data_IF_813161317786
#
_entry.id   IF_813161317786
#
_cell.length_a   1.000
_cell.length_b   1.000
_cell.length_c   1.000
_cell.angle_alpha   90.00
_cell.angle_beta   90.00
_cell.angle_gamma   90.00
#
_symmetry.space_group_name_H-M   'P 1'
#
loop_
_entity.id
_entity.type
_entity.pdbx_description
1 polymer ?
#
# COMPACT_ATOMS: atom_id res chain seq x y z
N UNK A 1 -1.47 29.24 2.08
CA UNK A 1 -1.10 28.35 0.12
C UNK A 1 -1.18 26.89 0.28
N UNK A 2 -2.38 26.11 0.67
CA UNK A 2 -2.21 24.69 1.23
C UNK A 2 -3.16 23.93 0.18
N UNK A 3 -4.61 25.00 -0.49
CA UNK A 3 -5.82 24.39 -1.05
C UNK A 3 -5.51 23.74 -2.19
N UNK A 4 -4.78 24.14 -3.10
CA UNK A 4 -4.22 23.65 -4.41
C UNK A 4 -3.40 22.68 -4.49
N UNK A 5 -2.73 22.28 -3.62
CA UNK A 5 -2.10 20.81 -3.27
C UNK A 5 -2.71 19.59 -2.87
N UNK A 6 -3.61 19.98 -1.71
CA UNK A 6 -4.99 19.59 -1.60
C UNK A 6 -5.94 18.26 -2.85
N UNK A 7 -6.12 19.27 -3.59
CA UNK A 7 -7.29 19.37 -5.05
C UNK A 7 -6.41 18.51 -5.69
N UNK A 8 -5.28 18.75 -6.02
CA UNK A 8 -4.35 17.91 -7.56
C UNK A 8 -4.64 16.17 -6.53
N UNK A 9 -4.43 15.88 -5.08
CA UNK A 9 -4.67 14.28 -4.89
C UNK A 9 -6.40 13.81 -4.74
N UNK A 10 -7.06 14.97 -4.35
CA UNK A 10 -8.52 14.74 -4.48
C UNK A 10 -9.18 14.38 -6.61
N UNK A 11 -8.13 14.81 -7.15
CA UNK A 11 -8.71 14.86 -8.76
C UNK A 11 -7.86 13.65 -9.02
N UNK A 12 -6.58 13.41 -8.60
CA UNK A 12 -6.22 12.11 -8.96
C UNK A 12 -6.45 10.50 -8.24
N UNK A 13 -7.14 11.09 -7.67
CA UNK A 13 -8.15 9.80 -6.43
C UNK A 13 -9.18 9.56 -7.09
N UNK A 14 -9.89 10.27 -8.05
CA UNK A 14 -10.77 10.11 -8.75
C UNK A 14 -10.66 9.45 -10.27
N UNK A 15 -9.78 9.54 -10.50
CA UNK A 15 -8.75 8.76 -11.84
C UNK A 15 -8.88 7.26 -11.21
N UNK A 16 -8.04 7.41 -10.01
CA UNK A 16 -7.53 6.30 -9.32
C UNK A 16 -9.13 5.14 -8.96
N UNK A 17 -9.91 5.88 -8.58
CA UNK A 17 -11.32 5.07 -8.15
C UNK A 17 -11.69 4.80 -9.57
N UNK A 18 -12.06 4.81 -10.48
CA UNK A 18 -12.53 4.76 -11.95
C UNK A 18 -12.09 3.32 -12.21
N UNK A 19 -10.48 3.34 -12.03
CA UNK A 19 -9.68 1.89 -12.67
C UNK A 19 -9.85 0.81 -11.42
N UNK A 20 -10.26 1.10 -10.25
CA UNK A 20 -10.10 0.18 -9.36
C UNK A 20 -11.54 -0.11 -9.06
N UNK A 21 -12.30 0.31 -9.47
CA UNK A 21 -13.83 -0.03 -9.24
C UNK A 21 -14.21 -1.37 -9.68
N UNK A 22 -13.24 -1.87 -10.31
CA UNK A 22 -13.27 -3.38 -10.92
C UNK A 22 -12.68 -4.81 -10.05
N UNK A 23 -13.26 -5.55 -10.59
CA UNK A 23 -12.50 -7.14 -9.87
C UNK A 23 -13.27 -6.96 -8.48
N UNK A 24 -14.69 -6.94 -8.11
CA UNK A 24 -14.91 -7.49 -6.66
C UNK A 24 -14.59 -6.49 -5.65
N UNK A 25 -13.70 -6.00 -5.61
CA UNK A 25 -13.38 -4.98 -4.76
C UNK A 25 -14.31 -3.40 -4.17
N UNK A 26 -15.30 -3.46 -4.97
CA UNK A 26 -16.20 -2.78 -4.24
C UNK A 26 -16.68 -2.28 -3.26
N UNK A 27 -16.85 -3.21 -2.43
CA UNK A 27 -16.69 -2.66 -0.80
C UNK A 27 -15.66 -2.26 -0.50
N UNK A 28 -14.55 -1.74 -0.65
CA UNK A 28 -12.82 -0.89 -0.35
C UNK A 28 -13.68 0.54 -0.52
N UNK A 29 -14.70 0.81 -1.52
CA UNK A 29 -14.62 2.25 -1.78
C UNK A 29 -15.13 3.22 -1.00
N UNK A 30 -16.31 2.94 -0.54
CA UNK A 30 -16.33 3.56 0.87
C UNK A 30 -15.48 4.08 1.87
N UNK A 31 -14.73 3.03 2.22
CA UNK A 31 -12.88 3.18 3.21
C UNK A 31 -12.33 4.32 2.09
N UNK A 32 -12.12 4.10 0.97
CA UNK A 32 -11.01 4.94 -0.16
C UNK A 32 -11.86 6.19 -0.01
N UNK A 33 -12.84 6.60 0.14
CA UNK A 33 -13.56 7.88 -0.19
C UNK A 33 -13.08 8.17 0.99
N UNK A 34 -13.66 7.86 1.97
CA UNK A 34 -14.06 8.15 3.55
C UNK A 34 -12.24 8.89 3.86
N UNK A 35 -11.63 8.27 3.72
CA UNK A 35 -10.15 8.09 3.74
C UNK A 35 -9.50 9.59 2.68
N UNK A 36 -9.73 9.75 1.55
CA UNK A 36 -9.39 11.15 0.53
C UNK A 36 -10.47 12.16 1.15
N UNK A 37 -11.29 12.35 1.89
CA UNK A 37 -12.14 13.32 2.34
C UNK A 37 -11.61 13.63 3.61
N UNK A 38 -11.00 12.49 4.33
CA UNK A 38 -9.90 13.14 5.27
C UNK A 38 -9.18 13.25 5.05
N UNK A 39 -8.42 13.09 4.11
CA UNK A 39 -6.74 13.89 3.75
C UNK A 39 -7.12 15.39 3.46
N UNK A 40 -8.20 15.50 2.54
CA UNK A 40 -8.26 16.83 2.09
C UNK A 40 -8.89 17.73 3.42
N UNK A 41 -9.56 17.24 4.32
CA UNK A 41 -10.03 18.02 5.21
C UNK A 41 -8.67 18.47 6.26
N UNK A 42 -7.59 17.27 6.52
CA UNK A 42 -6.81 17.77 7.53
C UNK A 42 -5.59 18.08 6.61
N UNK A 43 -5.20 17.95 5.38
CA UNK A 43 -4.16 18.61 4.91
C UNK A 43 -3.20 17.81 4.73
N UNK A 44 -2.28 18.46 4.60
CA UNK A 44 -0.27 17.99 4.90
C UNK A 44 -0.51 18.46 6.33
N UNK A 45 0.34 17.70 7.24
CA UNK A 45 0.71 18.19 7.81
C UNK A 45 2.23 19.07 7.80
N UNK A 46 2.09 19.79 9.13
CA UNK A 46 3.42 20.90 9.49
C UNK A 46 4.09 20.92 10.23
N UNK A 47 5.70 21.78 11.09
CA UNK A 47 6.07 21.43 11.31
C UNK A 47 5.16 22.43 12.99
N UNK A 48 4.18 22.97 12.71
CA UNK A 48 3.17 23.81 13.89
C UNK A 48 2.70 22.56 14.40
N UNK A 49 2.09 21.25 13.83
CA UNK A 49 1.94 19.61 14.65
C UNK A 49 2.70 19.26 15.15
N UNK A 50 2.95 18.81 16.46
CA UNK A 50 3.88 18.47 17.61
C UNK A 50 4.53 17.05 16.94
N UNK A 51 3.72 16.19 16.13
CA UNK A 51 4.34 15.23 15.67
C UNK A 51 5.26 15.32 14.81
N UNK A 52 5.44 16.65 14.30
CA UNK A 52 6.27 16.98 13.04
C UNK A 52 6.38 18.07 13.07
N UNK A 53 6.98 18.69 14.23
CA UNK A 53 7.87 19.75 14.71
C UNK A 53 9.24 19.39 14.20
N UNK A 54 9.90 18.22 14.21
CA UNK A 54 11.27 18.34 13.53
C UNK A 54 11.66 17.74 12.14
N UNK A 55 9.78 16.91 11.46
CA UNK A 55 10.08 16.67 10.15
C UNK A 55 8.85 17.63 9.06
N UNK A 56 9.93 18.34 8.26
CA UNK A 56 9.62 19.18 7.35
C UNK A 56 8.55 18.57 5.80
N UNK A 57 7.31 18.09 5.77
CA UNK A 57 7.14 17.69 4.93
C UNK A 57 6.99 18.87 3.67
N UNK A 58 6.84 19.82 3.42
CA UNK A 58 6.46 21.63 2.85
C UNK A 58 7.05 20.64 1.41
N UNK A 59 8.70 19.75 1.14
CA UNK A 59 8.88 19.48 -0.29
C UNK A 59 8.36 18.91 -0.97
N UNK A 60 7.80 17.60 -0.10
CA UNK A 60 6.51 16.45 -0.65
C UNK A 60 5.44 17.09 -1.24
N UNK A 61 4.70 18.31 -0.09
CA UNK A 61 3.69 18.58 -0.65
C UNK A 61 3.63 19.37 -1.84
N UNK A 62 4.19 19.91 -1.89
CA UNK A 62 4.72 20.85 -3.41
C UNK A 62 4.86 20.09 -4.15
N UNK A 63 5.58 18.74 -4.59
CA UNK A 63 5.71 17.82 -5.70
C UNK A 63 4.53 17.36 -6.41
N UNK A 64 4.46 17.55 -7.75
CA UNK A 64 3.10 17.41 -8.38
C UNK A 64 3.37 15.34 -8.25
N UNK A 65 3.44 14.77 -7.62
CA UNK A 65 2.72 13.49 -7.25
C UNK A 65 2.00 12.87 -8.85
N UNK A 66 2.08 11.98 -9.08
CA UNK A 66 1.38 11.29 -9.94
C UNK A 66 1.14 9.43 -9.97
N UNK A 67 0.42 9.12 -10.20
CA UNK A 67 0.34 7.70 -10.25
C UNK A 67 1.59 6.91 -11.04
N UNK A 68 2.38 5.99 -10.25
CA UNK A 68 3.49 5.38 -10.90
C UNK A 68 3.21 3.97 -11.69
N UNK A 69 3.42 4.30 -12.96
CA UNK A 69 2.79 2.78 -13.63
C UNK A 69 3.43 1.63 -13.18
N UNK A 70 2.93 0.79 -13.74
CA UNK A 70 3.86 -0.71 -13.42
C UNK A 70 4.68 -0.64 -14.33
N UNK A 71 5.82 -1.00 -13.71
CA UNK A 71 7.01 -1.05 -14.77
C UNK A 71 6.94 -2.63 -15.47
N UNK A 72 8.26 -2.14 -16.60
CA UNK A 72 8.68 -3.18 -16.97
C UNK A 72 9.20 -4.23 -16.18
N UNK A 73 8.91 -5.75 -16.47
CA UNK A 73 9.94 -6.53 -15.88
C UNK A 73 11.52 -6.32 -15.59
N UNK A 74 12.32 -5.89 -16.70
CA UNK A 74 13.12 -5.78 -16.86
C UNK A 74 13.84 -4.46 -15.99
N UNK A 75 13.05 -3.37 -15.81
CA UNK A 75 13.22 -2.66 -14.62
C UNK A 75 12.86 -3.16 -13.48
N UNK A 76 12.36 -3.78 -13.32
CA UNK A 76 11.53 -4.27 -12.08
C UNK A 76 12.95 -4.83 -11.36
N UNK A 77 13.79 -5.77 -12.29
CA UNK A 77 14.59 -6.87 -12.20
C UNK A 77 16.00 -6.10 -11.93
N UNK A 78 16.04 -5.50 -12.81
CA UNK A 78 17.62 -4.20 -12.40
C UNK A 78 17.91 -3.89 -11.17
N UNK A 79 16.35 -3.06 -10.69
CA UNK A 79 16.15 -2.40 -8.90
C UNK A 79 16.38 -3.86 -7.90
N UNK A 80 16.00 -4.76 -8.30
CA UNK A 80 15.85 -6.30 -6.92
C UNK A 80 17.41 -6.25 -6.77
N UNK A 81 18.01 -6.47 -7.56
CA UNK A 81 19.12 -6.41 -7.42
C UNK A 81 20.01 -5.99 -6.08
N UNK A 82 19.96 -4.73 -5.62
CA UNK A 82 20.26 -3.84 -4.57
C UNK A 82 19.25 -3.85 -3.89
N UNK A 83 18.15 -4.70 -3.45
CA UNK A 83 17.19 -4.75 -2.70
C UNK A 83 17.07 -6.14 -2.14
N UNK A 84 18.17 -7.09 -2.29
CA UNK A 84 18.36 -8.16 -1.68
C UNK A 84 19.36 -8.12 -0.43
N UNK A 85 18.53 -9.58 0.18
CA UNK A 85 19.27 -9.82 1.44
C UNK A 85 20.02 -11.18 1.40
N UNK A 86 21.46 -10.89 0.90
CA UNK A 86 22.37 -12.37 0.77
C UNK A 86 22.09 -13.35 1.48
N UNK A 87 22.15 -14.53 0.93
CA UNK A 87 22.05 -15.82 1.68
C UNK A 87 20.44 -15.82 2.27
N UNK A 88 19.80 -15.09 2.51
CA UNK A 88 18.19 -15.63 2.80
C UNK A 88 17.56 -16.65 2.40
N UNK A 89 17.12 -17.42 2.94
CA UNK A 89 16.10 -18.18 2.94
C UNK A 89 14.56 -17.81 3.44
N UNK A 90 14.13 -17.57 2.14
CA UNK A 90 12.69 -16.55 2.99
C UNK A 90 11.49 -17.00 1.70
N UNK A 91 10.54 -16.98 1.99
CA UNK A 91 9.31 -16.52 1.20
C UNK A 91 9.67 -15.08 0.70
N UNK A 92 9.69 -14.86 -0.81
CA UNK A 92 9.66 -13.59 -1.11
C UNK A 92 8.62 -12.79 -2.17
N UNK A 93 8.11 -12.10 -1.23
CA UNK A 93 6.85 -11.02 -2.44
C UNK A 93 7.61 -9.73 -2.58
N UNK A 94 7.76 -9.36 -4.22
CA UNK A 94 8.58 -7.97 -4.59
C UNK A 94 7.10 -7.42 -5.10
N UNK A 95 7.20 -5.85 -4.77
CA UNK A 95 6.24 -5.00 -4.91
C UNK A 95 7.16 -4.03 -5.26
N UNK A 96 6.98 -3.32 -6.56
CA UNK A 96 7.84 -1.95 -7.93
C UNK A 96 6.33 -0.66 -7.66
N UNK A 97 6.59 0.03 -7.55
CA UNK A 97 6.09 1.42 -7.48
C UNK A 97 4.43 0.72 -6.77
N UNK A 98 4.42 0.13 -6.00
CA UNK A 98 3.12 -0.39 -5.38
C UNK A 98 2.42 -1.94 -5.72
N UNK A 99 3.09 -1.91 -7.08
CA UNK A 99 2.42 -3.27 -7.63
C UNK A 99 3.22 -4.60 -7.25
N UNK A 100 2.64 -5.53 -7.05
CA UNK A 100 3.02 -6.95 -7.25
C UNK A 100 3.50 -7.58 -8.42
N UNK A 101 5.04 -7.86 -8.37
CA UNK A 101 5.58 -8.48 -9.66
C UNK A 101 5.58 -10.07 -9.15
N UNK A 102 4.93 -10.81 -9.37
CA UNK A 102 5.34 -11.95 -9.45
C UNK A 102 6.25 -12.91 -10.12
N UNK A 103 6.81 -12.55 -11.17
CA UNK A 103 7.90 -13.10 -11.67
C UNK A 103 9.38 -12.72 -11.03
N UNK A 104 9.12 -12.18 -10.10
CA UNK A 104 10.67 -11.62 -8.79
C UNK A 104 9.85 -11.79 -7.82
N UNK A 105 8.52 -12.65 -7.02
CA UNK A 105 8.07 -12.80 -6.37
C UNK A 105 9.19 -14.63 -6.58
N UNK A 106 9.01 -15.16 -4.62
CA UNK A 106 9.33 -16.64 -4.78
C UNK A 106 8.69 -17.02 -3.86
N UNK A 107 7.47 -17.46 -4.22
CA UNK A 107 6.45 -18.19 -2.80
C UNK A 107 7.16 -19.91 -3.09
N UNK A 108 6.87 -19.98 -2.26
CA UNK A 108 7.40 -21.09 -0.91
C UNK A 108 6.29 -21.93 -0.31
N UNK A 109 6.21 -23.59 -0.08
CA UNK A 109 5.29 -24.10 0.73
C UNK A 109 4.63 -23.62 2.30
N UNK A 110 3.51 -23.45 2.58
CA UNK A 110 3.18 -22.95 3.69
C UNK A 110 2.74 -23.64 4.20
N UNK A 111 2.61 -23.54 5.52
CA UNK A 111 1.68 -24.52 6.76
C UNK A 111 0.93 -24.43 6.10
N UNK A 112 -0.40 -25.44 6.97
CA UNK A 112 -1.31 -25.20 6.51
C UNK A 112 -2.11 -24.32 7.32
N UNK A 113 -3.43 -24.26 6.88
CA UNK A 113 -4.19 -22.95 6.80
C UNK A 113 -3.89 -21.39 7.17
N UNK A 114 -2.22 -21.20 6.33
CA UNK A 114 -1.71 -20.18 5.94
C UNK A 114 -1.78 -19.55 5.27
N UNK A 115 -2.58 -18.25 4.85
CA UNK A 115 -2.60 -17.69 3.75
C UNK A 115 -1.73 -16.89 3.26
N UNK A 116 -1.45 -16.79 2.18
CA UNK A 116 -0.14 -15.53 1.98
C UNK A 116 -0.64 -14.94 0.68
N UNK A 117 -0.77 -14.02 0.46
CA UNK A 117 -1.29 -13.47 -1.08
C UNK A 117 -0.68 -11.74 -1.44
N UNK A 118 -0.98 -11.53 -2.43
CA UNK A 118 -0.95 -9.92 -2.14
C UNK A 118 -2.51 -9.28 -2.08
N UNK A 119 -2.55 -8.37 -1.76
CA UNK A 119 -3.34 -7.47 -0.62
C UNK A 119 -4.48 -7.52 -2.04
N UNK A 120 -3.96 -6.84 -3.40
CA UNK A 120 -5.05 -6.23 -4.61
C UNK A 120 -6.03 -8.03 -4.34
N UNK A 121 -5.24 -9.32 -4.51
CA UNK A 121 -5.83 -10.45 -4.87
C UNK A 121 -6.88 -10.58 -3.68
N UNK A 122 -6.44 -10.60 -2.26
CA UNK A 122 -6.91 -10.65 -1.34
C UNK A 122 -8.80 -9.87 -1.07
N UNK A 123 -8.41 -8.55 -1.28
CA UNK A 123 -9.46 -7.91 -1.60
C UNK A 123 -10.63 -8.11 -2.04
N UNK A 124 -10.35 -8.94 -3.63
CA UNK A 124 -11.09 -9.50 -4.16
C UNK A 124 -11.81 -10.91 -4.63
N UNK A 125 -11.10 -11.27 -3.80
CA UNK A 125 -11.25 -13.34 -3.64
C UNK A 125 -10.99 -13.80 -2.36
N UNK A 126 -11.28 -13.32 -1.07
CA UNK A 126 -11.23 -13.51 -0.04
C UNK A 126 -11.68 -12.08 1.06
N UNK A 127 -12.81 -11.33 0.48
CA UNK A 127 -13.39 -9.75 1.24
C UNK A 127 -13.10 -10.40 2.80
N UNK A 128 -13.96 -11.37 3.15
CA UNK A 128 -14.58 -11.55 4.55
C UNK A 128 -12.91 -11.78 5.09
N UNK A 129 -12.25 -12.50 4.87
CA UNK A 129 -10.22 -11.84 5.81
C UNK A 129 -10.03 -11.00 5.93
N UNK A 130 -9.95 -9.96 5.17
CA UNK A 130 -9.44 -8.54 4.79
C UNK A 130 -10.41 -7.52 5.43
N UNK A 131 -11.83 -7.92 5.43
CA UNK A 131 -12.70 -6.54 5.45
C UNK A 131 -12.66 -6.36 6.96
N UNK A 132 -12.98 -6.63 7.85
CA UNK A 132 -12.74 -7.14 9.41
C UNK A 132 -11.89 -6.13 10.16
N UNK A 133 -10.54 -6.21 8.89
CA UNK A 133 -9.09 -5.53 9.32
C UNK A 133 -8.31 -4.37 8.76
N UNK A 134 -8.77 -4.26 7.09
CA UNK A 134 -8.45 -2.89 6.28
C UNK A 134 -8.61 -1.80 7.48
N UNK A 135 -7.99 -0.52 6.84
CA UNK A 135 -8.12 0.23 7.47
C UNK A 135 -8.86 0.76 9.46
N UNK A 136 -8.44 -0.27 10.04
CA UNK A 136 -8.70 -0.36 11.69
C UNK A 136 -7.73 -0.24 12.37
N UNK A 137 -6.28 -0.65 12.44
CA UNK A 137 -5.27 -0.19 12.91
C UNK A 137 -4.92 1.03 12.87
N UNK A 138 -4.71 1.05 11.53
CA UNK A 138 -4.20 2.83 11.53
C UNK A 138 -4.83 4.05 11.32
N UNK A 139 -4.87 4.99 12.46
CA UNK A 139 -6.17 5.94 12.12
C UNK A 139 -6.08 6.61 11.22
N UNK A 140 -6.50 6.56 9.88
CA UNK A 140 -6.89 7.54 8.93
C UNK A 140 -7.24 8.63 9.29
N UNK A 141 -8.00 9.00 10.11
CA UNK A 141 -9.25 9.73 11.12
C UNK A 141 -8.11 10.84 11.51
N UNK A 142 -6.75 10.40 11.58
CA UNK A 142 -5.93 11.74 12.48
C UNK A 142 -4.83 11.86 11.79
N UNK A 143 -4.51 10.82 10.91
CA UNK A 143 -3.08 11.56 10.20
C UNK A 143 -3.17 10.94 8.43
N UNK A 144 -2.74 12.16 8.38
CA UNK A 144 -2.91 12.49 6.70
C UNK A 144 -2.13 12.18 6.04
N UNK A 145 -0.90 11.27 5.98
CA UNK A 145 -0.23 10.09 5.37
C UNK A 145 -0.93 8.63 5.05
N UNK A 146 -1.36 8.38 6.61
CA UNK A 146 -2.37 7.18 6.63
C UNK A 146 -3.38 7.10 5.73
N UNK A 147 -4.53 8.37 5.98
CA UNK A 147 -5.23 8.79 4.85
C UNK A 147 -5.46 8.82 3.34
N UNK A 148 -4.15 9.35 2.86
CA UNK A 148 -2.93 9.57 1.78
C UNK A 148 -3.27 7.91 1.34
N UNK A 149 -2.38 7.14 1.93
CA UNK A 149 -2.14 5.49 1.54
C UNK A 149 -3.32 4.92 1.94
N UNK A 150 -4.01 4.78 2.38
CA UNK A 150 -5.39 3.90 2.81
C UNK A 150 -6.25 4.47 1.40
N UNK A 151 -6.39 5.65 1.18
CA UNK A 151 -7.34 6.06 -0.12
C UNK A 151 -6.50 5.40 -1.35
N UNK A 152 -5.12 5.25 -1.71
CA UNK A 152 -4.41 4.97 -2.53
C UNK A 152 -4.30 3.65 -2.71
N UNK A 153 -4.67 3.17 -1.51
CA UNK A 153 -4.21 1.61 -1.44
C UNK A 153 -4.68 0.59 -3.10
N UNK A 154 -3.46 0.41 -3.80
CA UNK A 154 -3.34 -0.68 -4.46
C UNK A 154 -3.39 -2.22 -4.32
N UNK A 155 -2.29 -2.24 -3.49
CA UNK A 155 -1.87 -3.60 -3.29
C UNK A 155 -0.77 -3.55 -1.74
N UNK A 156 0.09 -4.47 -1.69
CA UNK A 156 0.43 -5.14 -0.53
C UNK A 156 0.48 -6.32 -0.03
N UNK A 157 0.48 -6.73 0.95
CA UNK A 157 0.11 -7.80 1.71
C UNK A 157 -0.58 -8.00 2.47
N UNK A 158 -1.39 -9.36 2.26
CA UNK A 158 -2.21 -9.88 3.32
C UNK A 158 -1.75 -11.47 3.72
N UNK A 159 -1.70 -11.98 4.87
CA UNK A 159 -1.29 -12.66 5.64
C UNK A 159 -1.71 -13.14 6.51
N UNK A 160 -2.22 -14.20 6.87
CA UNK A 160 -3.12 -14.85 7.48
C UNK A 160 -2.82 -15.95 8.38
N UNK A 161 -2.07 -16.15 9.78
CA UNK A 161 -1.51 -17.32 10.15
C UNK A 161 -2.36 -17.74 11.44
N UNK A 162 -2.99 -18.82 11.01
CA UNK A 162 -3.75 -19.56 11.88
C UNK A 162 -3.48 -19.58 13.87
N UNK A 163 -3.71 -19.35 15.10
CA UNK A 163 -3.42 -19.66 16.08
C UNK A 163 -2.74 -20.74 16.07
N UNK A 164 -1.05 -20.89 17.15
CA UNK A 164 -0.55 -21.80 17.37
C UNK A 164 0.66 -22.36 15.97
N UNK A 165 0.34 -21.49 14.49
CA UNK A 165 0.61 -22.09 13.80
C UNK A 165 2.45 -21.54 13.80
N UNK A 166 3.12 -21.99 13.83
CA UNK A 166 4.65 -21.55 12.98
C UNK A 166 5.43 -21.66 12.12
N UNK A 167 5.75 -20.30 11.32
CA UNK A 167 6.37 -20.37 9.95
C UNK A 167 7.92 -21.00 9.71
N UNK A 168 8.13 -21.83 8.75
CA UNK A 168 9.41 -22.56 8.81
C UNK A 168 10.49 -21.43 8.15
N UNK A 169 9.80 -20.75 7.32
CA UNK A 169 10.44 -19.76 6.78
C UNK A 169 10.37 -18.02 6.84
N UNK A 170 11.34 -16.90 6.98
CA UNK A 170 10.56 -16.02 7.37
C UNK A 170 9.86 -15.13 5.96
N UNK A 171 8.81 -13.97 5.82
CA UNK A 171 8.32 -14.01 4.49
C UNK A 171 9.34 -12.30 4.55
N UNK A 172 9.64 -12.31 3.18
CA UNK A 172 10.79 -11.20 2.65
C UNK A 172 9.24 -10.50 1.95
N UNK A 173 9.08 -9.03 2.49
CA UNK A 173 8.65 -8.26 1.42
C UNK A 173 9.51 -7.07 0.80
N UNK A 174 9.45 -7.18 -0.18
CA UNK A 174 10.57 -5.83 -0.72
C UNK A 174 9.57 -4.92 -1.26
N UNK A 175 9.93 -3.50 -0.97
CA UNK A 175 9.01 -2.73 -1.75
C UNK A 175 10.30 -1.89 -2.24
N UNK A 176 10.18 -1.51 -3.94
CA UNK A 176 11.05 -0.89 -4.66
C UNK A 176 10.46 0.26 -5.46
N UNK A 177 10.91 1.36 -5.37
CA UNK A 177 9.82 2.82 -6.23
C UNK A 177 11.23 2.90 -6.92
N UNK A 178 10.90 3.58 -8.33
CA UNK A 178 11.45 3.66 -9.61
C UNK A 178 11.16 5.18 -9.95
#
# INVERSE_FOLDING_TARGET
>A
MTEGTTELYVSNFAEFEKQHATNGQAWTQPIRRAAISRFAALGFPTTRHEEWKYTNVAPIARTPFRMAPRPSQERAAEALTTATIAGLTCIQLVFVNGHYVPELSSPRPLPQGVHLSNLAAALGQAPHQVEPHLARYAAYEDHAFVALNTAFMQDGVALFIPPGCVMPEPVHLVFITL
#
